data_IF_863075167916
#
_entry.id   IF_863075167916
#
_cell.length_a   1.000
_cell.length_b   1.000
_cell.length_c   1.000
_cell.angle_alpha   90.00
_cell.angle_beta   90.00
_cell.angle_gamma   90.00
#
_symmetry.space_group_name_H-M   'P 1'
#
loop_
_entity.id
_entity.type
_entity.pdbx_description
1 polymer ?
#
# COMPACT_ATOMS: atom_id res chain seq x y z
N UNK A 1 -21.05 14.84 -3.29
CA UNK A 1 -20.02 14.11 -2.33
C UNK A 1 -19.34 12.70 -3.46
N UNK A 2 -18.08 13.14 -3.87
CA UNK A 2 -17.31 12.18 -4.52
C UNK A 2 -16.42 11.43 -3.76
N UNK A 3 -15.79 9.91 -3.43
CA UNK A 3 -14.78 9.44 -3.31
C UNK A 3 -13.60 8.36 -4.52
N UNK A 4 -12.53 9.38 -4.00
CA UNK A 4 -11.38 8.54 -4.83
C UNK A 4 -10.16 8.43 -4.19
N UNK A 5 -9.33 8.01 -4.30
CA UNK A 5 -8.24 8.29 -4.08
C UNK A 5 -7.26 8.68 -5.01
N UNK A 6 -5.92 8.45 -4.30
CA UNK A 6 -4.44 9.13 -4.65
C UNK A 6 -3.56 8.03 -3.51
N UNK A 7 -3.29 7.25 -4.54
CA UNK A 7 -2.06 6.06 -3.45
C UNK A 7 -2.66 5.34 -2.74
N UNK A 8 -2.39 5.84 -1.25
CA UNK A 8 -2.84 5.06 0.04
C UNK A 8 -3.73 6.14 0.63
N UNK A 9 -4.02 7.73 -0.22
CA UNK A 9 -4.67 8.75 0.50
C UNK A 9 -6.43 8.27 -0.12
N UNK A 10 -7.54 8.50 0.64
CA UNK A 10 -8.70 8.63 0.12
C UNK A 10 -8.77 10.04 0.47
N UNK A 11 -9.66 10.12 -0.65
CA UNK A 11 -10.14 11.76 -1.34
C UNK A 11 -11.39 12.22 -1.05
N UNK A 12 -11.97 13.05 -0.30
CA UNK A 12 -13.41 12.64 0.35
C UNK A 12 -13.63 14.28 -0.91
N UNK A 13 -14.48 14.62 -1.55
CA UNK A 13 -14.80 15.78 -2.06
C UNK A 13 -16.21 16.10 -1.26
N UNK A 14 -16.16 17.14 -0.62
CA UNK A 14 -17.25 17.56 0.34
C UNK A 14 -17.51 19.31 -0.08
N UNK A 15 -18.84 19.46 -0.01
CA UNK A 15 -19.42 20.28 -0.55
C UNK A 15 -20.19 21.25 0.65
N UNK A 16 -19.95 22.60 0.66
CA UNK A 16 -20.57 23.11 1.84
C UNK A 16 -21.83 23.65 1.65
N UNK A 17 -23.19 22.99 1.71
CA UNK A 17 -24.70 23.45 1.41
C UNK A 17 -24.64 24.57 1.03
N UNK A 18 -24.66 25.53 1.81
CA UNK A 18 -24.82 26.90 2.33
C UNK A 18 -23.75 28.10 0.75
N UNK A 19 -22.76 27.81 1.61
CA UNK A 19 -21.39 28.68 0.96
C UNK A 19 -21.08 28.34 -0.77
N UNK A 20 -22.00 27.28 -1.34
CA UNK A 20 -21.37 26.84 -2.82
C UNK A 20 -19.63 26.75 -2.45
N UNK A 21 -19.05 26.62 -1.70
CA UNK A 21 -17.68 26.01 -1.83
C UNK A 21 -17.59 24.46 -1.49
N UNK A 22 -16.52 23.88 -2.31
CA UNK A 22 -15.82 22.41 -2.26
C UNK A 22 -14.57 22.64 -1.66
N UNK A 23 -14.26 21.39 -0.93
CA UNK A 23 -12.99 21.21 -0.08
C UNK A 23 -12.88 19.74 -0.16
N UNK A 24 -11.70 19.10 -0.31
CA UNK A 24 -11.05 17.91 -0.34
C UNK A 24 -10.11 17.50 1.46
N UNK A 25 -11.03 16.22 1.57
CA UNK A 25 -11.08 16.22 3.06
C UNK A 25 -9.88 14.61 2.89
N UNK A 26 -8.54 14.80 3.08
CA UNK A 26 -7.32 14.04 2.70
C UNK A 26 -7.18 13.00 4.01
N UNK A 27 -7.55 11.75 3.52
CA UNK A 27 -6.96 10.50 4.76
C UNK A 27 -6.13 10.16 4.09
N UNK A 28 -5.37 9.55 5.63
CA UNK A 28 -4.30 8.44 5.27
C UNK A 28 -4.67 7.40 6.56
N UNK A 29 -4.77 6.05 6.13
CA UNK A 29 -5.20 5.09 7.51
C UNK A 29 -3.63 4.56 8.70
N UNK A 30 -2.85 5.21 7.67
CA UNK A 30 -1.39 4.91 8.70
C UNK A 30 -1.42 3.71 8.82
N UNK A 31 -1.68 2.89 10.05
CA UNK A 31 -0.91 1.09 10.11
C UNK A 31 -2.30 0.06 10.54
N UNK A 32 -3.03 0.99 10.83
CA UNK A 32 -4.10 0.21 11.91
C UNK A 32 -5.45 0.71 11.62
N UNK A 33 -5.25 2.27 11.16
CA UNK A 33 -6.82 2.80 10.56
C UNK A 33 -7.47 2.33 10.07
N UNK A 34 -9.06 2.36 9.95
CA UNK A 34 -9.68 2.31 9.10
C UNK A 34 -10.98 2.98 9.09
N UNK A 35 -11.73 3.10 8.22
CA UNK A 35 -12.85 4.10 7.72
C UNK A 35 -14.34 3.23 7.01
N UNK A 36 -14.95 3.69 7.82
CA UNK A 36 -16.60 2.89 7.71
C UNK A 36 -17.80 3.77 8.15
N UNK A 37 -18.91 3.24 7.71
CA UNK A 37 -20.41 3.94 7.78
C UNK A 37 -21.33 2.85 8.71
N UNK A 38 -21.48 3.49 10.07
CA UNK A 38 -22.56 3.23 10.78
C UNK A 38 -24.11 3.78 10.83
N UNK A 39 -24.73 3.48 11.13
CA UNK A 39 -25.86 3.76 10.95
C UNK A 39 -26.13 4.60 12.73
N UNK A 40 -26.92 5.94 12.84
CA UNK A 40 -27.15 5.96 14.13
C UNK A 40 -27.94 5.16 15.11
N UNK A 41 -27.11 5.42 16.24
CA UNK A 41 -27.69 4.80 17.38
C UNK A 41 -26.58 3.06 17.42
N UNK A 42 -26.08 2.93 16.45
CA UNK A 42 -25.14 1.70 16.24
C UNK A 42 -23.92 2.77 17.07
N UNK A 43 -23.27 1.09 18.06
CA UNK A 43 -22.33 1.72 19.08
C UNK A 43 -21.25 2.10 18.67
N UNK A 44 -20.61 3.07 18.99
CA UNK A 44 -18.90 3.23 18.11
C UNK A 44 -18.10 2.24 19.09
N UNK A 45 -17.09 2.02 17.64
CA UNK A 45 -15.70 1.54 18.17
C UNK A 45 -15.03 2.06 19.35
N UNK A 46 -14.31 1.12 20.45
CA UNK A 46 -13.16 1.85 21.45
C UNK A 46 -12.42 2.60 20.39
N UNK A 47 -11.91 2.76 19.42
CA UNK A 47 -10.81 3.26 18.80
C UNK A 47 -11.40 4.43 17.77
N UNK A 48 -12.73 5.04 18.04
CA UNK A 48 -13.05 5.84 17.43
C UNK A 48 -12.51 7.01 17.37
N UNK A 49 -11.63 7.36 16.73
CA UNK A 49 -10.80 9.06 16.32
C UNK A 49 -11.17 9.74 15.58
N UNK A 50 -12.49 9.63 14.51
CA UNK A 50 -13.04 10.64 14.21
C UNK A 50 -14.58 10.11 13.80
N UNK A 51 -15.75 10.84 14.30
CA UNK A 51 -16.97 10.90 13.97
C UNK A 51 -17.39 11.59 13.03
N UNK A 52 -17.97 11.97 12.17
CA UNK A 52 -18.68 12.83 11.16
C UNK A 52 -19.73 12.64 11.15
N UNK A 53 -21.37 12.65 11.54
CA UNK A 53 -22.74 12.77 11.40
C UNK A 53 -23.18 12.76 9.89
N UNK A 54 -23.95 12.43 9.44
CA UNK A 54 -24.34 11.98 8.26
C UNK A 54 -26.18 11.74 8.17
N UNK A 55 -26.70 12.40 8.82
CA UNK A 55 -27.83 12.22 8.83
C UNK A 55 -28.30 10.84 9.76
N UNK A 56 -28.69 10.17 9.27
CA UNK A 56 -29.22 8.85 9.72
C UNK A 56 -27.64 7.82 9.47
N UNK A 57 -26.37 8.48 9.51
CA UNK A 57 -25.40 7.56 9.17
C UNK A 57 -24.20 8.37 9.93
N UNK A 58 -23.51 7.90 10.37
CA UNK A 58 -22.46 8.27 10.94
C UNK A 58 -20.80 7.70 9.99
N UNK A 59 -20.02 7.92 9.31
CA UNK A 59 -19.10 7.65 9.08
C UNK A 59 -17.77 7.73 10.44
N UNK A 60 -16.90 6.80 10.59
CA UNK A 60 -16.21 7.13 11.35
C UNK A 60 -14.90 6.09 10.97
N UNK A 61 -13.86 6.98 11.46
CA UNK A 61 -12.54 6.47 11.44
C UNK A 61 -11.63 6.10 12.77
N UNK A 62 -11.68 5.54 12.36
CA UNK A 62 -11.19 3.84 13.59
C UNK A 62 -9.65 3.59 13.82
N UNK A 63 -8.69 4.45 14.68
CA UNK A 63 -7.10 3.76 14.56
C UNK A 63 -6.87 3.08 16.00
N UNK A 64 -6.57 2.46 15.78
CA UNK A 64 -5.92 2.03 17.79
C UNK A 64 -4.40 2.34 18.17
N UNK A 65 -3.96 2.87 17.12
CA UNK A 65 -2.70 3.34 17.15
C UNK A 65 -2.17 5.15 17.18
N UNK A 66 -3.28 5.71 15.97
CA UNK A 66 -3.47 6.86 15.84
C UNK A 66 -2.39 7.58 15.36
N UNK A 67 -2.16 6.51 14.57
CA UNK A 67 -0.81 7.02 12.84
C UNK A 67 -1.75 7.39 11.96
N UNK A 68 -2.58 7.51 11.68
CA UNK A 68 -3.10 7.89 10.74
C UNK A 68 -3.63 9.16 10.60
N UNK A 69 -4.57 10.19 9.61
CA UNK A 69 -4.63 11.14 9.26
C UNK A 69 -5.88 11.57 9.01
N UNK A 70 -6.24 13.05 9.31
CA UNK A 70 -7.18 13.10 8.52
C UNK A 70 -7.17 14.69 8.44
N UNK A 71 -6.92 15.37 7.26
CA UNK A 71 -6.81 16.65 7.20
C UNK A 71 -7.56 17.66 5.77
N UNK A 72 -7.51 18.79 5.68
CA UNK A 72 -7.42 19.37 4.76
C UNK A 72 -6.55 19.78 3.06
N UNK A 73 -4.98 19.71 3.96
CA UNK A 73 -3.83 19.77 3.42
C UNK A 73 -3.84 18.41 2.41
N UNK A 74 -3.64 19.24 0.94
CA UNK A 74 -3.35 18.58 -0.01
C UNK A 74 -2.28 18.07 -0.60
N UNK A 75 -1.12 18.92 0.28
CA UNK A 75 0.23 18.53 -0.47
C UNK A 75 0.88 17.66 -0.40
N UNK A 76 0.31 16.35 0.38
CA UNK A 76 1.07 15.07 0.68
C UNK A 76 0.68 14.73 -0.75
N UNK A 77 -0.63 14.62 -1.41
CA UNK A 77 -1.04 13.78 -2.61
C UNK A 77 -0.57 14.37 -3.85
N UNK A 78 -0.34 16.18 -3.76
CA UNK A 78 -0.32 17.05 -5.05
C UNK A 78 0.99 16.65 -6.14
N UNK A 79 2.18 16.26 -4.88
CA UNK A 79 3.41 15.38 -5.01
C UNK A 79 3.87 14.34 -5.12
N UNK A 80 2.93 13.20 -5.61
CA UNK A 80 2.90 12.03 -5.76
C UNK A 80 3.13 11.66 -7.07
N UNK A 81 3.59 10.77 -7.49
CA UNK A 81 4.30 10.55 -8.79
C UNK A 81 2.82 9.97 -9.52
N UNK A 82 2.99 8.94 -10.82
CA UNK A 82 1.92 8.21 -11.13
C UNK A 82 1.98 7.11 -10.53
N UNK A 83 -0.08 6.82 -10.88
CA UNK A 83 -0.53 5.62 -10.32
C UNK A 83 -0.25 4.57 -10.65
N UNK A 84 0.24 3.38 -10.11
CA UNK A 84 0.76 2.54 -10.54
C UNK A 84 0.14 1.13 -12.05
N UNK A 85 -1.55 1.79 -11.91
CA UNK A 85 -2.22 0.98 -12.58
C UNK A 85 -2.49 2.01 -13.88
N UNK A 86 -2.36 3.08 -13.70
CA UNK A 86 -2.61 4.44 -14.69
C UNK A 86 -1.99 3.91 -15.86
N UNK A 87 -2.18 4.85 -17.20
CA UNK A 87 -1.48 5.06 -18.45
C UNK A 87 -0.13 5.55 -18.50
N UNK A 88 -0.43 6.48 -17.25
CA UNK A 88 0.94 7.10 -17.35
C UNK A 88 2.48 7.02 -16.65
N UNK A 89 2.10 5.72 -15.52
CA UNK A 89 2.79 4.72 -15.45
C UNK A 89 3.54 4.23 -16.41
N UNK A 90 4.50 4.33 -17.32
CA UNK A 90 4.93 3.70 -18.27
C UNK A 90 6.73 3.29 -17.93
N UNK A 91 6.87 2.24 -18.35
CA UNK A 91 8.98 1.66 -18.51
C UNK A 91 9.44 2.45 -18.55
N UNK A 92 9.21 3.34 -19.65
CA UNK A 92 9.96 4.93 -20.39
C UNK A 92 10.31 6.01 -18.56
N UNK A 93 8.82 6.42 -18.26
CA UNK A 93 9.00 7.47 -17.44
C UNK A 93 9.42 7.00 -16.20
N UNK A 94 9.44 5.29 -15.86
CA UNK A 94 9.87 5.01 -14.74
C UNK A 94 10.97 4.58 -14.59
N UNK A 95 11.82 4.41 -15.87
CA UNK A 95 13.58 4.30 -16.34
C UNK A 95 13.89 5.96 -15.97
N UNK A 96 13.54 6.68 -16.10
CA UNK A 96 13.98 8.09 -16.30
C UNK A 96 13.91 8.76 -14.89
N UNK A 97 13.21 8.39 -14.43
CA UNK A 97 12.64 8.66 -12.63
C UNK A 97 13.81 7.98 -11.50
N UNK A 98 14.47 6.94 -12.27
CA UNK A 98 15.35 5.95 -11.87
C UNK A 98 16.76 6.29 -11.92
N UNK A 99 16.48 6.92 -12.85
CA UNK A 99 18.17 7.13 -13.28
C UNK A 99 18.91 8.21 -12.90
N UNK A 100 20.46 7.69 -12.14
CA UNK A 100 21.38 8.38 -11.53
C UNK A 100 21.16 8.24 -10.36
N UNK A 101 20.03 7.24 -9.75
CA UNK A 101 19.94 7.64 -8.51
C UNK A 101 20.98 6.10 -7.90
N UNK A 102 21.56 6.52 -6.75
CA UNK A 102 22.55 5.75 -6.28
C UNK A 102 22.15 4.92 -5.02
N UNK A 103 20.51 5.29 -4.63
CA UNK A 103 19.84 5.23 -3.35
C UNK A 103 19.16 3.16 -4.09
N UNK A 104 19.20 2.34 -3.42
CA UNK A 104 18.50 0.72 -3.20
C UNK A 104 17.41 0.92 -3.85
N UNK A 105 17.38 0.20 -4.24
CA UNK A 105 15.59 -0.04 -5.30
C UNK A 105 15.04 0.01 -4.89
N UNK A 106 14.88 -0.82 -3.72
CA UNK A 106 13.83 -1.19 -2.53
C UNK A 106 13.59 0.04 -1.46
N UNK A 107 14.34 1.05 -1.46
CA UNK A 107 14.29 2.23 -0.60
C UNK A 107 13.72 3.22 -1.56
N UNK A 108 13.77 3.32 -2.98
CA UNK A 108 13.45 4.53 -4.17
C UNK A 108 12.07 3.66 -4.16
N UNK A 109 12.10 2.51 -4.46
CA UNK A 109 10.14 2.24 -4.36
C UNK A 109 9.43 2.54 -3.63
N UNK A 110 9.76 3.23 -2.41
CA UNK A 110 8.83 3.68 -1.12
C UNK A 110 8.44 5.19 -1.61
N UNK A 111 9.25 5.68 -2.17
CA UNK A 111 9.20 7.44 -2.15
C UNK A 111 7.59 6.96 -2.89
N UNK A 112 6.85 8.14 -2.61
CA UNK A 112 5.67 7.93 -3.21
C UNK A 112 6.09 9.06 -4.51
N UNK A 113 6.97 10.16 -4.64
CA UNK A 113 6.87 11.01 -5.73
C UNK A 113 7.41 10.04 -7.76
N UNK A 114 8.32 8.77 -7.09
CA UNK A 114 8.29 7.80 -8.65
C UNK A 114 6.94 7.20 -8.60
N UNK A 115 6.53 6.25 -7.84
CA UNK A 115 5.08 5.78 -7.86
C UNK A 115 4.34 5.56 -6.65
N UNK A 116 2.96 5.44 -6.77
CA UNK A 116 1.96 6.29 -5.96
C UNK A 116 1.39 4.59 -4.92
N UNK A 117 1.60 4.88 -3.89
CA UNK A 117 0.90 3.98 -3.30
C UNK A 117 1.47 2.68 -3.29
N UNK A 118 2.88 2.13 -3.51
CA UNK A 118 3.76 1.08 -3.09
C UNK A 118 4.25 1.32 -1.93
N UNK A 119 3.90 0.61 -1.10
CA UNK A 119 4.62 0.14 0.44
C UNK A 119 5.71 -0.88 0.45
N UNK A 120 5.81 -1.20 1.76
CA UNK A 120 6.78 -1.85 2.01
C UNK A 120 6.66 -3.61 1.73
N UNK A 121 5.56 -3.85 1.85
CA UNK A 121 5.02 -5.20 1.03
C UNK A 121 5.30 -5.75 -0.36
N UNK A 122 4.43 -4.64 -0.98
CA UNK A 122 4.27 -5.00 -2.46
C UNK A 122 5.91 -4.52 -3.04
N UNK A 123 6.91 -3.51 -2.46
CA UNK A 123 7.98 -3.12 -2.69
C UNK A 123 8.93 -4.68 -3.00
N UNK A 124 8.45 -5.47 -1.79
CA UNK A 124 9.76 -6.59 -1.75
C UNK A 124 9.13 -7.57 -2.80
N UNK A 125 7.77 -7.88 -2.82
CA UNK A 125 6.92 -8.62 -3.72
C UNK A 125 7.19 -8.38 -4.81
N UNK A 126 7.19 -7.22 -5.55
CA UNK A 126 7.72 -6.47 -6.83
C UNK A 126 9.20 -6.99 -7.43
N UNK A 127 9.73 -6.53 -6.12
CA UNK A 127 11.35 -7.10 -6.68
C UNK A 127 11.84 -8.80 -6.71
N UNK A 128 10.96 -9.23 -5.71
CA UNK A 128 11.14 -11.16 -5.65
C UNK A 128 10.36 -11.70 -7.15
N UNK A 129 9.41 -10.77 -7.52
CA UNK A 129 8.92 -11.28 -8.67
C UNK A 129 9.49 -10.89 -9.91
N UNK A 130 10.18 -9.98 -10.19
CA UNK A 130 11.04 -9.22 -11.06
C UNK A 130 12.50 -10.00 -10.34
N UNK A 131 12.80 -10.50 -9.56
CA UNK A 131 14.50 -11.23 -9.34
C UNK A 131 15.42 -10.10 -9.45
N UNK A 132 14.79 -9.44 -8.92
CA UNK A 132 16.21 -7.90 -8.60
C UNK A 132 16.27 -8.06 -7.13
N UNK A 133 17.88 -7.82 -6.81
CA UNK A 133 18.46 -7.76 -5.54
C UNK A 133 17.78 -6.15 -4.63
N UNK A 134 17.15 -6.21 -3.70
CA UNK A 134 16.66 -5.16 -3.22
C UNK A 134 17.90 -4.22 -2.91
N UNK A 135 18.79 -4.20 -2.74
CA UNK A 135 20.28 -3.30 -2.06
C UNK A 135 20.73 -2.84 -3.77
N UNK A 136 20.56 -3.20 -4.86
CA UNK A 136 20.93 -2.99 -6.44
C UNK A 136 20.19 -1.10 -6.33
N UNK A 137 21.51 -0.51 -6.60
CA UNK A 137 21.54 0.62 -6.74
C UNK A 137 20.58 1.48 -7.80
N UNK A 138 19.10 2.07 -7.82
CA UNK A 138 18.33 2.23 -8.71
C UNK A 138 18.59 2.78 -10.22
N UNK A 139 19.28 3.24 -10.78
CA UNK A 139 20.22 3.84 -11.32
C UNK A 139 21.20 2.43 -12.28
N UNK A 140 21.37 1.94 -11.31
CA UNK A 140 21.82 0.87 -12.42
C UNK A 140 20.92 -0.48 -12.80
N UNK A 141 19.48 -0.40 -12.84
CA UNK A 141 18.61 -1.43 -13.38
C UNK A 141 19.07 -1.05 -15.01
N UNK A 142 19.04 -2.16 -15.78
CA UNK A 142 19.56 -2.29 -17.01
C UNK A 142 17.89 -1.93 -17.65
N UNK A 143 17.48 -1.70 -19.14
CA UNK A 143 15.93 -1.24 -19.37
C UNK A 143 15.35 -2.88 -19.27
N UNK A 144 15.85 -4.19 -19.18
CA UNK A 144 15.06 -5.01 -19.47
C UNK A 144 14.72 -5.57 -17.63
N UNK A 145 15.39 -5.36 -16.84
CA UNK A 145 15.24 -4.80 -15.05
C UNK A 145 13.97 -3.93 -15.00
N UNK A 146 14.43 -3.04 -15.29
CA UNK A 146 13.28 -1.97 -15.55
C UNK A 146 12.02 -2.26 -15.74
N UNK A 147 11.65 -2.70 -16.73
CA UNK A 147 10.48 -3.60 -17.65
C UNK A 147 10.11 -4.53 -16.71
N UNK A 148 10.73 -5.23 -16.49
CA UNK A 148 10.37 -6.18 -15.32
C UNK A 148 9.94 -5.94 -14.16
N UNK A 149 10.16 -4.77 -13.63
CA UNK A 149 10.00 -4.31 -11.93
C UNK A 149 8.76 -3.34 -12.20
N UNK A 150 8.65 -2.76 -13.82
CA UNK A 150 7.32 -2.51 -14.04
C UNK A 150 6.23 -3.31 -13.98
N UNK A 151 6.16 -4.03 -14.54
CA UNK A 151 5.86 -5.26 -14.61
C UNK A 151 5.09 -5.76 -13.56
N UNK A 152 6.13 -6.21 -12.82
CA UNK A 152 5.61 -6.95 -11.39
C UNK A 152 5.10 -6.03 -10.55
N UNK A 153 5.32 -4.35 -10.25
CA UNK A 153 4.52 -3.58 -9.68
C UNK A 153 3.03 -4.09 -10.05
N UNK A 154 2.88 -3.67 -10.79
CA UNK A 154 1.30 -3.49 -11.58
C UNK A 154 1.14 -4.88 -11.54
N UNK A 155 1.36 -5.97 -11.29
CA UNK A 155 0.99 -7.79 -11.04
C UNK A 155 0.76 -7.88 -9.80
N UNK A 156 1.68 -7.64 -8.93
CA UNK A 156 1.47 -7.35 -7.42
C UNK A 156 0.42 -6.80 -6.43
N UNK A 157 0.04 -5.19 -7.42
CA UNK A 157 -0.71 -4.53 -7.00
C UNK A 157 -2.53 -5.01 -7.13
N UNK A 158 -2.19 -5.19 -8.87
CA UNK A 158 -3.71 -6.07 -9.34
C UNK A 158 -4.06 -7.39 -8.71
N UNK A 159 -3.01 -8.29 -8.40
CA UNK A 159 -3.62 -9.10 -7.11
C UNK A 159 -4.01 -9.20 -5.91
N UNK A 160 -3.34 -7.79 -5.45
CA UNK A 160 -3.72 -7.64 -4.13
C UNK A 160 -5.60 -6.82 -3.96
N UNK A 161 -5.19 -6.01 -5.12
CA UNK A 161 -6.91 -5.74 -4.91
C UNK A 161 -7.80 -6.59 -5.73
N UNK A 162 -7.85 -7.59 -6.71
CA UNK A 162 -8.29 -9.10 -6.75
C UNK A 162 -8.84 -9.86 -5.50
N UNK A 163 -7.88 -10.18 -4.83
CA UNK A 163 -8.28 -10.99 -3.89
C UNK A 163 -8.45 -10.47 -2.54
N UNK A 164 -8.39 -9.11 -2.33
CA UNK A 164 -8.52 -8.45 -1.57
C UNK A 164 -7.31 -8.48 -0.50
N UNK A 165 -6.63 -7.60 -0.38
CA UNK A 165 -4.89 -7.52 -0.01
C UNK A 165 -4.79 -7.18 1.72
N UNK A 166 -6.76 -7.51 1.84
CA UNK A 166 -6.51 -6.92 3.44
C UNK A 166 -7.91 -7.39 4.04
N UNK A 167 -7.89 -7.74 5.28
CA UNK A 167 -8.99 -8.81 6.58
C UNK A 167 -10.15 -8.07 6.27
N UNK A 168 -11.14 -8.48 5.84
CA UNK A 168 -12.69 -8.13 5.99
C UNK A 168 -12.95 -7.74 7.57
N UNK A 169 -13.26 -6.52 7.65
CA UNK A 169 -13.92 -6.75 8.88
C UNK A 169 -15.10 -6.70 9.29
N UNK A 170 -15.12 -7.19 10.00
CA UNK A 170 -16.11 -7.53 10.97
C UNK A 170 -16.60 -7.10 11.71
N UNK A 171 -17.67 -6.12 11.73
CA UNK A 171 -18.39 -5.72 12.71
C UNK A 171 -19.82 -6.22 13.02
N UNK A 172 -19.88 -6.41 14.46
CA UNK A 172 -20.94 -6.99 14.77
C UNK A 172 -21.71 -8.51 14.12
N UNK A 173 -22.35 -9.19 14.22
CA UNK A 173 -22.75 -10.92 14.15
C UNK A 173 -23.14 -10.54 12.84
N UNK A 174 -23.25 -9.74 11.91
CA UNK A 174 -23.87 -9.90 10.53
C UNK A 174 -22.75 -9.18 9.12
N UNK A 175 -22.08 -8.86 9.91
CA UNK A 175 -20.93 -7.80 9.10
C UNK A 175 -20.49 -8.31 8.39
N UNK A 176 -20.11 -9.44 8.15
CA UNK A 176 -19.33 -10.39 7.44
C UNK A 176 -19.40 -10.23 5.81
N UNK A 177 -20.66 -9.86 5.26
CA UNK A 177 -20.87 -9.93 4.28
C UNK A 177 -21.13 -8.57 3.25
N UNK A 178 -21.43 -7.53 3.89
CA UNK A 178 -21.47 -6.53 3.12
C UNK A 178 -21.19 -5.03 2.70
N UNK A 179 -19.86 -4.94 3.29
CA UNK A 179 -19.33 -3.77 2.77
C UNK A 179 -18.04 -3.85 2.01
N UNK A 180 -17.26 -4.43 1.92
CA UNK A 180 -16.01 -4.51 1.12
C UNK A 180 -15.05 -3.93 1.46
N UNK A 181 -15.21 -3.67 2.66
CA UNK A 181 -14.31 -2.33 3.25
C UNK A 181 -13.16 -3.47 4.34
N UNK A 182 -11.95 -2.97 3.52
CA UNK A 182 -10.76 -4.02 3.87
C UNK A 182 -10.21 -3.28 5.08
N UNK A 183 -8.74 -3.23 5.37
CA UNK A 183 -7.91 -2.66 6.84
C UNK A 183 -7.05 -3.58 6.79
N UNK A 184 -5.81 -2.97 6.57
CA UNK A 184 -4.15 -3.75 7.18
C UNK A 184 -4.29 -4.01 8.75
N UNK A 185 -4.21 -5.82 9.33
CA UNK A 185 -4.11 -5.94 10.52
C UNK A 185 -4.90 -6.73 10.64
N UNK A 186 -4.21 -8.00 11.63
CA UNK A 186 -4.85 -9.39 11.84
C UNK A 186 -5.98 -8.61 12.61
N UNK A 187 -7.14 -8.82 12.79
CA UNK A 187 -8.44 -9.49 13.69
C UNK A 187 -7.90 -10.59 14.50
N UNK A 188 -8.36 -10.67 16.24
CA UNK A 188 -8.14 -11.86 16.54
C UNK A 188 -8.96 -12.59 16.03
N UNK A 189 -8.25 -14.05 15.27
CA UNK A 189 -9.22 -15.06 15.14
C UNK A 189 -9.48 -14.98 13.41
N UNK A 190 -8.91 -14.57 12.53
CA UNK A 190 -9.29 -13.85 11.18
C UNK A 190 -8.19 -15.03 10.67
N UNK A 191 -8.46 -15.89 9.79
CA UNK A 191 -7.85 -16.50 8.91
C UNK A 191 -6.52 -16.13 8.44
N UNK A 192 -5.79 -16.13 8.02
CA UNK A 192 -3.95 -15.68 7.32
C UNK A 192 -4.40 -15.40 6.01
N UNK A 193 -5.08 -14.40 5.34
CA UNK A 193 -5.34 -14.57 4.03
C UNK A 193 -4.08 -13.90 2.85
N UNK A 194 -3.44 -13.36 3.93
CA UNK A 194 -2.17 -12.62 3.87
C UNK A 194 -0.49 -13.60 3.54
N UNK A 195 -0.36 -14.56 4.43
CA UNK A 195 0.12 -15.27 4.33
C UNK A 195 0.49 -16.30 3.32
N UNK A 196 -0.43 -16.95 2.75
CA UNK A 196 -0.40 -17.32 1.65
C UNK A 196 -0.18 -17.20 0.39
N UNK A 197 0.05 -15.78 -0.18
CA UNK A 197 0.09 -15.10 -1.15
C UNK A 197 1.39 -14.42 -0.91
N UNK A 198 2.05 -13.69 0.14
CA UNK A 198 3.55 -13.46 -0.17
C UNK A 198 4.28 -14.15 0.00
N UNK A 199 4.80 -13.66 -1.06
CA UNK A 199 6.09 -14.98 -1.45
C UNK A 199 7.65 -14.76 -0.67
N UNK A 200 7.90 -13.93 -0.08
CA UNK A 200 9.09 -13.40 0.76
C UNK A 200 8.89 -12.42 1.90
N UNK A 201 7.76 -11.06 1.49
CA UNK A 201 7.13 -10.84 2.72
C UNK A 201 6.99 -11.00 4.29
N UNK A 202 7.89 -11.04 5.25
CA UNK A 202 7.78 -11.41 6.80
C UNK A 202 7.52 -13.27 6.45
N UNK A 203 8.22 -13.56 5.51
CA UNK A 203 8.86 -14.98 5.56
C UNK A 203 10.58 -15.36 5.70
N UNK A 204 11.42 -14.66 6.92
CA UNK A 204 12.31 -14.82 6.91
C UNK A 204 12.72 -16.31 7.91
N UNK A 205 13.56 -17.15 7.52
CA UNK A 205 13.91 -18.45 7.57
C UNK A 205 13.03 -19.39 6.71
N UNK A 206 11.74 -19.01 6.35
CA UNK A 206 10.84 -20.18 5.30
C UNK A 206 11.66 -20.29 4.18
N UNK A 207 11.46 -21.40 3.53
CA UNK A 207 12.08 -21.28 2.00
C UNK A 207 11.13 -21.02 1.02
N UNK A 208 12.10 -20.61 0.11
CA UNK A 208 11.59 -19.68 -0.84
C UNK A 208 10.82 -20.76 -1.94
N UNK A 209 9.50 -20.20 -2.58
CA UNK A 209 8.93 -20.79 -2.94
C UNK A 209 9.37 -21.27 -4.71
N UNK A 210 10.31 -20.57 -5.18
CA UNK A 210 10.84 -20.83 -6.60
C UNK A 210 12.11 -22.14 -6.21
N UNK A 211 13.02 -21.67 -5.09
CA UNK A 211 14.21 -22.28 -5.35
C UNK A 211 14.85 -23.20 -3.67
N UNK A 212 13.66 -23.17 -2.78
CA UNK A 212 13.77 -23.87 -1.67
C UNK A 212 14.78 -22.94 -0.53
N UNK A 213 15.36 -21.85 -1.20
CA UNK A 213 16.71 -20.82 -0.25
C UNK A 213 15.82 -20.34 0.56
N UNK A 214 16.39 -20.32 2.11
CA UNK A 214 15.45 -19.44 3.25
C UNK A 214 15.54 -17.97 3.01
N UNK A 215 14.13 -17.30 3.06
CA UNK A 215 14.38 -15.94 2.74
C UNK A 215 15.17 -15.43 3.65
N UNK A 216 15.90 -14.52 3.12
CA UNK A 216 16.42 -13.49 4.74
C UNK A 216 16.03 -12.31 4.91
N UNK A 217 15.68 -11.54 5.64
CA UNK A 217 15.32 -10.18 6.17
C UNK A 217 16.82 -9.44 6.54
N UNK A 218 16.71 -7.93 5.96
CA UNK A 218 18.08 -6.98 6.32
C UNK A 218 16.92 -5.84 6.74
N UNK A 219 17.53 -4.60 7.11
CA UNK A 219 16.67 -3.65 7.12
C UNK A 219 17.18 -2.63 6.47
N UNK A 220 16.64 -1.94 5.96
CA UNK A 220 16.59 -0.34 4.92
C UNK A 220 16.06 0.65 5.14
N UNK A 221 16.53 1.83 5.13
CA UNK A 221 15.87 2.93 5.87
C UNK A 221 14.86 2.69 7.00
N UNK A 222 15.15 1.68 7.79
CA UNK A 222 14.36 2.03 9.33
C UNK A 222 13.15 0.89 8.69
N UNK A 223 13.25 0.18 7.73
CA UNK A 223 12.01 -1.06 7.00
C UNK A 223 12.68 -2.06 6.87
N UNK A 224 12.33 -3.34 7.59
CA UNK A 224 12.38 -4.38 6.92
C UNK A 224 12.54 -4.77 5.58
N UNK A 225 13.23 -5.57 5.16
CA UNK A 225 13.66 -5.87 3.64
C UNK A 225 13.51 -7.74 3.81
N UNK A 226 12.76 -8.07 3.05
CA UNK A 226 12.38 -9.50 2.77
C UNK A 226 12.63 -9.60 1.48
N UNK A 227 13.75 -10.82 1.01
CA UNK A 227 13.99 -11.39 -0.71
C UNK A 227 15.08 -12.49 -0.17
N UNK A 228 14.91 -13.51 -1.63
CA UNK A 228 15.59 -14.42 -1.44
C UNK A 228 16.59 -14.45 -2.12
N UNK A 229 17.99 -15.01 -1.44
CA UNK A 229 19.32 -14.52 -1.82
C UNK A 229 19.56 -15.39 -3.18
N UNK A 230 19.55 -16.58 -3.45
CA UNK A 230 19.22 -16.95 -4.96
C UNK A 230 19.08 -16.63 -5.69
N UNK A 231 17.26 -16.15 -5.86
CA UNK A 231 16.50 -15.76 -7.00
C UNK A 231 16.80 -14.01 -6.83
N UNK A 232 16.93 -13.50 -6.08
CA UNK A 232 17.43 -11.96 -6.38
C UNK A 232 18.77 -12.00 -6.38
N UNK A 233 19.49 -12.34 -6.79
CA UNK A 233 21.26 -12.29 -6.90
C UNK A 233 22.04 -10.43 -7.05
N UNK A 234 22.32 -10.33 -6.25
CA UNK A 234 23.47 -9.39 -6.79
C UNK A 234 24.35 -9.52 -7.79
N UNK A 235 24.02 -8.88 -9.19
CA UNK A 235 24.31 -8.84 -10.60
C UNK A 235 26.06 -8.19 -10.01
N UNK A 236 26.85 -9.24 -10.07
CA UNK A 236 28.35 -8.12 -9.86
C UNK A 236 28.74 -7.27 -11.41
N UNK A 237 28.39 -6.17 -11.49
CA UNK A 237 29.40 -5.52 -12.48
C UNK A 237 30.48 -5.97 -13.02
N UNK A 238 30.56 -6.50 -13.58
CA UNK A 238 31.32 -6.78 -14.86
C UNK A 238 31.75 -5.70 -15.35
#
# INVERSE_FOLDING_TARGET
TELTHRGKFPLFQLRHPQRKTSFTLVGHLGMTGRMFVLRSGEPLPKHAAVVLELGRRRFVYEDQRYFGRLNLDESSVARMGPEPLSKDFTPAKFAQALAGSSRAIKVKLLDQDLVAGVGNIYASEALFRARIAPQLPAGKLNAEQVRALWKAIREVLTQAIRFGSTIPLHHGPDAASRDGLFYYGRAAGAPDYYEERLRVYDRAGQPCSRCKTKIQRIVQAARSTYFCPKCQRKISAR
#
